data_IF_352655668095
#
_entry.id   IF_352655668095
#
_cell.length_a   1.000
_cell.length_b   1.000
_cell.length_c   1.000
_cell.angle_alpha   90.00
_cell.angle_beta   90.00
_cell.angle_gamma   90.00
#
_symmetry.space_group_name_H-M   'P 1'
#
loop_
_entity.id
_entity.type
_entity.pdbx_description
1 polymer ?
#
# COMPACT_ATOMS: atom_id res chain seq x y z
N UNK A 1 22.88 -6.10 25.33
CA UNK A 1 23.61 -4.51 25.33
C UNK A 1 23.57 -3.51 26.44
N UNK A 2 22.30 -3.46 27.81
CA UNK A 2 22.54 -3.39 28.90
C UNK A 2 23.79 -3.71 29.87
N UNK A 3 24.10 -4.83 29.68
CA UNK A 3 25.24 -5.58 30.56
C UNK A 3 26.58 -5.59 29.48
N UNK A 4 26.58 -5.05 28.56
CA UNK A 4 27.75 -4.35 27.59
C UNK A 4 28.34 -2.99 27.81
N UNK A 5 27.18 -2.08 28.01
CA UNK A 5 27.19 -1.16 28.03
C UNK A 5 26.55 -0.46 29.71
N UNK A 6 26.46 -0.76 30.78
CA UNK A 6 25.68 -0.82 31.41
C UNK A 6 25.63 0.83 32.29
N UNK A 7 26.37 1.73 31.61
CA UNK A 7 26.43 3.11 32.06
C UNK A 7 27.08 4.09 31.18
N UNK A 8 26.78 3.84 29.91
CA UNK A 8 27.41 4.46 28.65
C UNK A 8 25.91 5.06 27.82
N UNK A 9 24.88 5.70 28.12
CA UNK A 9 23.74 6.26 27.56
C UNK A 9 24.14 5.93 26.16
N UNK A 10 24.78 7.26 25.13
CA UNK A 10 25.16 7.24 24.19
C UNK A 10 25.06 6.04 23.23
N UNK A 11 26.50 5.17 23.76
CA UNK A 11 26.03 3.52 23.18
C UNK A 11 24.39 2.97 23.37
N UNK A 12 23.84 3.26 24.48
CA UNK A 12 22.77 2.48 24.55
C UNK A 12 21.76 3.03 23.71
N UNK A 13 21.67 4.27 23.53
CA UNK A 13 20.91 5.28 22.45
C UNK A 13 21.41 4.65 21.11
N UNK A 14 22.36 4.83 20.49
CA UNK A 14 22.76 4.60 19.18
C UNK A 14 22.58 2.98 19.48
N UNK A 15 22.71 1.75 19.71
CA UNK A 15 22.24 0.90 20.09
C UNK A 15 20.70 0.56 19.99
N UNK A 16 19.70 1.69 20.34
CA UNK A 16 18.53 1.68 19.80
C UNK A 16 18.43 1.70 18.61
N UNK A 17 18.51 2.86 18.28
CA UNK A 17 18.67 3.53 17.20
C UNK A 17 18.95 2.18 15.83
N UNK A 18 20.23 1.76 15.87
CA UNK A 18 20.38 0.33 14.89
C UNK A 18 19.13 -0.58 15.28
N UNK A 19 19.31 -0.98 16.27
CA UNK A 19 17.80 -2.30 16.65
C UNK A 19 16.39 -1.67 15.76
N UNK A 20 16.01 -0.14 15.83
CA UNK A 20 15.08 0.14 15.63
C UNK A 20 14.73 0.12 13.70
N UNK A 21 16.59 0.27 13.13
CA UNK A 21 16.48 0.44 11.14
C UNK A 21 16.48 -1.00 11.15
N UNK A 22 17.31 -1.75 11.91
CA UNK A 22 17.44 -2.69 11.07
C UNK A 22 17.26 -3.78 11.81
N UNK A 23 16.86 -4.33 12.77
CA UNK A 23 16.04 -5.38 13.26
C UNK A 23 15.41 -5.80 12.22
N UNK A 24 15.10 -7.46 12.55
CA UNK A 24 14.52 -7.76 11.65
C UNK A 24 12.30 -8.90 11.73
N UNK A 25 13.22 -8.51 13.26
CA UNK A 25 11.77 -9.50 14.51
C UNK A 25 10.96 -8.47 14.29
N UNK A 26 10.65 -7.47 14.29
CA UNK A 26 9.59 -6.64 14.21
C UNK A 26 8.33 -7.01 12.90
N UNK A 27 9.24 -7.46 11.70
CA UNK A 27 8.49 -7.81 10.23
C UNK A 27 8.41 -9.54 10.45
N UNK A 28 8.80 -10.23 11.65
CA UNK A 28 8.62 -11.70 11.70
C UNK A 28 7.87 -11.96 13.03
N UNK A 29 6.60 -11.23 13.54
CA UNK A 29 5.43 -11.43 14.12
C UNK A 29 4.46 -12.15 13.57
N UNK A 30 4.15 -12.98 14.49
CA UNK A 30 2.74 -13.67 14.14
C UNK A 30 1.83 -13.24 13.61
N UNK A 31 1.32 -14.15 11.78
CA UNK A 31 0.63 -13.05 11.45
C UNK A 31 -1.03 -13.43 12.55
N UNK A 32 -2.08 -12.63 12.41
CA UNK A 32 -3.17 -12.26 13.53
C UNK A 32 -4.18 -12.59 12.06
N UNK A 33 -4.62 -13.86 13.01
CA UNK A 33 -6.07 -14.66 11.72
C UNK A 33 -7.06 -14.28 12.29
N UNK A 34 -7.20 -14.20 13.76
CA UNK A 34 -8.72 -13.67 14.49
C UNK A 34 -7.92 -13.19 15.41
N UNK A 35 -9.41 -12.69 16.10
CA UNK A 35 -9.42 -11.95 17.55
C UNK A 35 -9.08 -12.83 18.72
N UNK A 36 -8.85 -13.94 18.98
CA UNK A 36 -8.76 -15.01 19.76
C UNK A 36 -7.45 -14.70 20.50
N UNK A 37 -7.63 -14.97 21.73
CA UNK A 37 -6.48 -15.06 22.75
C UNK A 37 -5.98 -16.24 23.06
N UNK A 38 -5.18 -16.46 23.24
CA UNK A 38 -3.47 -15.97 23.18
C UNK A 38 -3.17 -15.40 22.21
N UNK A 39 -3.28 -16.24 21.02
CA UNK A 39 -2.62 -16.56 19.83
C UNK A 39 -2.90 -16.30 18.79
N UNK A 40 -4.34 -14.98 18.60
CA UNK A 40 -4.40 -14.76 17.16
C UNK A 40 -5.04 -16.02 15.93
N UNK A 41 -5.31 -17.01 16.88
CA UNK A 41 -5.39 -18.42 15.80
C UNK A 41 -4.10 -18.80 14.73
N UNK A 42 -3.16 -17.96 15.49
CA UNK A 42 -1.27 -18.01 14.92
C UNK A 42 -1.24 -19.98 15.46
N UNK A 43 -1.49 -20.30 16.70
CA UNK A 43 -1.03 -21.46 16.61
C UNK A 43 -2.12 -21.54 18.27
N UNK A 44 -2.26 -22.93 18.61
CA UNK A 44 -2.48 -23.41 19.65
C UNK A 44 -2.26 -22.49 21.02
N UNK A 45 -3.65 -22.30 21.82
CA UNK A 45 -3.74 -21.88 22.28
C UNK A 45 -2.54 -21.66 23.89
N UNK A 46 -2.37 -23.10 24.06
CA UNK A 46 -1.48 -23.69 24.75
C UNK A 46 0.11 -23.75 24.24
N UNK A 47 0.49 -23.26 23.21
CA UNK A 47 1.90 -22.98 21.71
C UNK A 47 2.13 -22.26 22.53
N UNK A 48 3.32 -21.65 22.88
CA UNK A 48 3.79 -19.88 23.13
C UNK A 48 4.96 -19.96 21.64
N UNK A 49 4.60 -19.51 20.80
CA UNK A 49 4.97 -18.70 19.45
C UNK A 49 6.70 -17.61 20.18
N UNK A 50 7.14 -18.17 19.24
CA UNK A 50 8.42 -17.60 19.46
C UNK A 50 8.93 -16.34 19.54
N UNK A 51 7.53 -15.69 18.53
CA UNK A 51 7.78 -13.74 18.90
C UNK A 51 6.60 -14.12 19.39
N UNK A 52 6.35 -12.83 20.31
CA UNK A 52 4.75 -12.36 20.83
C UNK A 52 4.02 -11.97 19.34
N UNK A 53 2.39 -12.21 19.44
CA UNK A 53 1.79 -11.41 18.81
C UNK A 53 1.26 -10.01 18.46
N UNK A 54 1.56 -9.68 18.45
CA UNK A 54 0.95 -7.29 18.40
C UNK A 54 -0.13 -7.82 18.95
N UNK A 55 -0.06 -6.61 20.19
CA UNK A 55 -1.67 -6.31 20.77
C UNK A 55 -2.85 -5.82 20.62
N UNK A 56 -2.40 -5.30 19.06
CA UNK A 56 -3.60 -4.99 18.23
C UNK A 56 -4.21 -5.93 17.53
N UNK A 57 -4.39 -7.41 18.12
CA UNK A 57 -4.51 -8.35 17.17
C UNK A 57 -6.21 -8.54 17.42
N UNK A 58 -6.59 -7.49 18.25
CA UNK A 58 -8.52 -7.93 19.07
C UNK A 58 -8.67 -7.17 17.81
N UNK A 59 -8.22 -6.36 17.02
CA UNK A 59 -9.44 -5.19 15.97
C UNK A 59 -8.43 -5.16 14.66
N UNK A 60 -7.48 -5.59 14.97
CA UNK A 60 -6.61 -5.65 13.14
C UNK A 60 -6.25 -7.18 13.04
N UNK A 61 -6.93 -7.76 12.19
CA UNK A 61 -6.69 -9.44 12.29
C UNK A 61 -7.53 -9.89 10.46
N UNK A 62 -7.18 -10.93 10.13
CA UNK A 62 -7.05 -11.17 8.76
C UNK A 62 -9.22 -11.54 8.86
N UNK A 63 -9.75 -11.93 9.73
CA UNK A 63 -11.52 -12.36 10.19
C UNK A 63 -12.23 -10.59 10.10
N UNK A 64 -11.55 -9.78 10.53
CA UNK A 64 -12.12 -8.61 11.05
C UNK A 64 -11.52 -8.26 9.28
N UNK A 65 -10.84 -8.21 8.79
CA UNK A 65 -10.95 -7.51 7.11
C UNK A 65 -11.52 -8.11 6.37
N UNK A 66 -11.53 -9.67 6.69
CA UNK A 66 -11.98 -10.57 5.44
C UNK A 66 -14.05 -10.21 5.43
N UNK A 67 -14.37 -10.00 6.52
CA UNK A 67 -15.87 -9.54 7.29
C UNK A 67 -16.28 -8.06 6.62
N UNK A 68 -14.94 -7.50 7.04
CA UNK A 68 -15.08 -5.49 6.43
C UNK A 68 -16.50 -5.44 5.31
N UNK A 69 -17.00 -4.88 5.40
CA UNK A 69 -18.59 -4.33 4.98
C UNK A 69 -18.97 -3.21 4.46
N UNK A 70 -17.58 -2.33 4.86
CA UNK A 70 -18.11 -0.72 4.94
C UNK A 70 -18.50 -0.62 3.22
N UNK A 71 -19.47 0.58 2.98
CA UNK A 71 -19.38 0.49 1.69
C UNK A 71 -18.74 1.64 0.87
N UNK A 72 -18.55 2.54 2.20
CA UNK A 72 -17.43 3.90 1.99
C UNK A 72 -15.93 3.36 2.07
N UNK A 73 -15.18 2.19 2.38
CA UNK A 73 -13.91 1.71 2.78
C UNK A 73 -14.05 0.64 2.54
N UNK A 74 -12.36 0.20 2.20
CA UNK A 74 -11.94 -1.88 1.43
C UNK A 74 -10.87 -1.85 2.64
N UNK A 75 -11.20 -3.15 3.34
CA UNK A 75 -10.04 -3.10 4.07
C UNK A 75 -8.66 -3.49 3.29
N UNK A 76 -7.73 -3.52 3.37
CA UNK A 76 -6.22 -3.98 2.82
C UNK A 76 -6.69 -5.27 2.26
N UNK A 77 -6.84 -6.20 3.09
CA UNK A 77 -7.10 -7.56 2.40
C UNK A 77 -7.99 -7.35 0.97
N UNK A 78 -8.88 -6.97 0.96
CA UNK A 78 -9.91 -5.98 0.09
C UNK A 78 -9.63 -5.53 -1.10
N UNK A 79 -8.71 -4.78 -1.02
CA UNK A 79 -8.24 -3.69 -1.84
C UNK A 79 -6.97 -4.70 -2.68
N UNK A 80 -6.08 -4.75 -2.01
CA UNK A 80 -5.26 -6.02 -2.54
C UNK A 80 -5.93 -7.27 -3.12
N UNK A 81 -6.92 -7.87 -3.04
CA UNK A 81 -7.94 -8.94 -4.10
C UNK A 81 -8.48 -8.14 -4.78
N UNK A 82 -8.89 -6.74 -5.03
CA UNK A 82 -9.30 -6.28 -6.38
C UNK A 82 -8.15 -5.86 -6.93
N UNK A 83 -6.74 -5.25 -6.56
CA UNK A 83 -5.74 -4.94 -7.49
C UNK A 83 -5.42 -6.17 -8.27
N UNK A 84 -5.45 -7.59 -7.11
CA UNK A 84 -4.63 -8.81 -7.88
C UNK A 84 -6.02 -9.11 -9.03
N UNK A 85 -7.13 -9.38 -8.98
CA UNK A 85 -7.96 -9.33 -9.75
C UNK A 85 -7.96 -8.03 -10.80
N UNK A 86 -7.40 -6.49 -11.21
CA UNK A 86 -7.34 -6.00 -12.08
C UNK A 86 -6.24 -6.43 -12.66
N UNK A 87 -4.83 -6.94 -12.10
CA UNK A 87 -4.24 -7.29 -12.60
C UNK A 87 -3.81 -8.37 -13.86
N UNK A 88 -4.78 -9.31 -13.01
CA UNK A 88 -5.06 -10.95 -13.57
C UNK A 88 -5.89 -11.17 -14.77
N UNK A 89 -7.00 -10.26 -14.62
CA UNK A 89 -8.08 -9.67 -16.13
C UNK A 89 -7.42 -8.45 -17.17
N UNK A 90 -6.46 -7.85 -16.74
CA UNK A 90 -5.85 -6.97 -18.20
C UNK A 90 -4.21 -7.82 -17.93
N UNK A 91 -3.80 -8.72 -17.86
CA UNK A 91 -2.27 -9.06 -18.03
C UNK A 91 -1.42 -8.75 -18.86
N UNK A 92 -1.85 -9.00 -20.14
CA UNK A 92 -1.57 -8.04 -21.10
C UNK A 92 -0.61 -6.86 -21.32
N UNK A 93 -1.58 -6.01 -20.50
CA UNK A 93 -0.98 -4.63 -20.26
C UNK A 93 -0.11 -4.32 -18.93
N UNK A 94 -1.23 -4.93 -17.59
CA UNK A 94 -0.28 -4.51 -16.27
C UNK A 94 0.85 -5.76 -15.43
N UNK A 95 1.10 -7.18 -17.20
CA UNK A 95 2.19 -7.54 -16.59
C UNK A 95 2.91 -7.76 -17.34
N UNK A 96 2.72 -7.57 -18.62
CA UNK A 96 3.90 -8.16 -19.62
C UNK A 96 4.22 -6.92 -20.49
N UNK A 97 3.11 -5.90 -20.41
CA UNK A 97 2.99 -4.37 -21.34
C UNK A 97 4.25 -3.43 -20.81
N UNK A 98 4.69 -2.88 -21.88
CA UNK A 98 5.83 -1.90 -21.08
C UNK A 98 5.48 -0.93 -20.12
N UNK A 99 6.82 -0.87 -19.65
CA UNK A 99 6.75 0.55 -18.28
C UNK A 99 7.16 1.45 -18.87
N UNK A 100 6.67 2.81 -19.16
CA UNK A 100 7.07 3.92 -19.36
C UNK A 100 6.49 5.07 -18.48
N UNK A 101 7.64 5.86 -17.39
CA UNK A 101 7.73 6.55 -16.22
C UNK A 101 6.56 7.77 -17.33
N UNK A 102 5.71 8.46 -16.60
CA UNK A 102 5.22 10.12 -16.93
C UNK A 102 5.97 11.10 -15.82
N UNK A 103 7.32 11.08 -15.93
CA UNK A 103 8.09 12.15 -15.83
C UNK A 103 7.98 13.80 -15.86
N UNK A 104 7.05 14.30 -15.72
CA UNK A 104 6.67 15.73 -15.99
C UNK A 104 8.08 16.21 -16.38
N UNK A 105 8.58 17.24 -16.99
CA UNK A 105 9.51 18.09 -17.36
C UNK A 105 10.54 18.73 -16.21
N UNK A 106 8.97 19.16 -14.90
CA UNK A 106 9.53 19.67 -14.03
C UNK A 106 9.21 19.14 -12.51
N UNK A 107 9.39 17.74 -12.79
CA UNK A 107 9.83 16.57 -12.03
C UNK A 107 8.80 17.05 -10.47
N UNK A 108 7.69 16.46 -9.85
CA UNK A 108 6.80 16.54 -8.66
C UNK A 108 7.43 15.35 -7.73
N UNK A 109 8.46 15.94 -6.63
CA UNK A 109 8.60 14.80 -6.29
C UNK A 109 7.89 13.82 -5.27
N UNK A 110 6.43 14.40 -4.95
CA UNK A 110 5.21 13.83 -4.46
C UNK A 110 4.55 12.57 -5.13
N UNK A 111 4.70 12.95 -6.10
CA UNK A 111 3.71 12.05 -7.61
C UNK A 111 4.62 10.93 -8.24
N UNK A 112 4.69 9.70 -8.08
CA UNK A 112 4.66 8.68 -9.07
C UNK A 112 4.26 8.31 -9.81
N UNK A 113 4.24 8.33 -10.94
CA UNK A 113 3.16 8.66 -12.61
C UNK A 113 3.83 7.33 -13.54
N UNK A 114 3.13 6.44 -14.00
CA UNK A 114 3.52 5.86 -14.79
C UNK A 114 2.25 5.32 -16.03
N UNK A 115 2.75 4.48 -17.64
CA UNK A 115 1.91 3.82 -18.04
C UNK A 115 2.60 2.72 -17.74
N UNK A 116 1.74 1.31 -18.18
CA UNK A 116 1.73 0.16 -18.91
C UNK A 116 0.92 -0.18 -20.48
N UNK A 117 1.87 -0.05 -21.20
CA UNK A 117 0.86 -0.52 -22.96
C UNK A 117 1.34 -1.51 -23.07
N UNK A 118 0.06 -2.22 -23.30
CA UNK A 118 -0.08 -3.56 -23.80
C UNK A 118 -0.26 -3.76 -25.52
N UNK A 119 -0.50 -4.53 -25.84
CA UNK A 119 -1.11 -4.58 -27.29
C UNK A 119 -2.23 -4.11 -27.92
N UNK A 120 -2.99 -4.29 -26.87
CA UNK A 120 -4.71 -3.85 -27.08
C UNK A 120 -5.19 -2.55 -25.86
N UNK A 121 -4.46 -2.77 -25.09
CA UNK A 121 -5.01 -1.88 -23.67
C UNK A 121 -3.62 -1.63 -22.98
N UNK A 122 -3.84 0.38 -22.75
CA UNK A 122 -2.98 0.99 -22.17
C UNK A 122 -3.46 1.52 -20.45
N UNK A 123 -2.73 1.73 -19.87
CA UNK A 123 -3.04 1.70 -18.01
C UNK A 123 -2.42 2.94 -17.29
N UNK A 124 -2.55 3.75 -16.92
CA UNK A 124 -2.42 4.87 -16.51
C UNK A 124 -2.00 4.67 -14.53
N UNK A 125 -1.15 4.90 -14.34
CA UNK A 125 -0.83 5.10 -12.87
C UNK A 125 -0.67 6.21 -11.92
N UNK A 126 -1.42 6.29 -11.16
CA UNK A 126 -0.88 7.93 -10.69
C UNK A 126 -0.94 7.44 -9.07
N UNK A 127 0.27 8.13 -8.29
CA UNK A 127 0.32 7.68 -6.78
C UNK A 127 0.81 8.97 -6.42
N UNK A 128 0.24 9.31 -5.26
CA UNK A 128 0.26 10.89 -4.16
C UNK A 128 1.07 10.00 -3.10
N UNK A 129 2.47 10.11 -3.17
CA UNK A 129 3.36 9.38 -2.22
C UNK A 129 3.07 10.81 -0.85
N UNK A 130 2.68 11.87 -0.66
CA UNK A 130 2.21 12.61 0.43
C UNK A 130 1.63 12.09 1.14
N UNK A 131 1.49 12.98 2.41
CA UNK A 131 0.29 13.02 3.16
C UNK A 131 -0.18 15.02 2.91
N UNK A 132 -0.32 15.43 1.88
CA UNK A 132 -1.11 16.69 1.07
C UNK A 132 -1.76 16.45 0.02
N UNK A 133 -2.35 16.91 -0.42
CA UNK A 133 -3.37 17.30 -1.01
C UNK A 133 -2.64 17.57 -2.48
N UNK A 134 -2.56 17.01 -3.54
CA UNK A 134 -1.85 17.61 -4.63
C UNK A 134 -2.38 17.97 -5.81
N UNK A 135 -2.28 18.81 -6.58
CA UNK A 135 -2.98 18.91 -8.09
C UNK A 135 -1.43 18.82 -8.87
N UNK A 136 -1.64 17.62 -9.82
CA UNK A 136 -0.64 17.19 -10.46
C UNK A 136 -1.46 17.46 -12.59
N UNK A 137 -0.89 18.08 -13.22
CA UNK A 137 -1.22 17.23 -14.19
C UNK A 137 -0.46 16.31 -15.26
N UNK A 138 -1.34 15.59 -16.13
CA UNK A 138 -1.56 14.49 -16.38
C UNK A 138 -0.57 15.02 -17.98
N UNK A 139 0.50 14.68 -18.44
CA UNK A 139 1.44 14.58 -19.68
C UNK A 139 0.12 14.63 -20.68
N UNK A 140 0.59 15.64 -21.66
CA UNK A 140 0.03 15.57 -23.00
C UNK A 140 -0.21 14.34 -24.19
N UNK A 141 0.52 13.78 -23.74
CA UNK A 141 1.08 12.31 -24.79
C UNK A 141 0.16 11.08 -23.36
N UNK A 142 -0.62 11.37 -22.44
CA UNK A 142 -1.53 10.69 -21.66
C UNK A 142 -2.60 10.96 -21.46
N UNK A 143 -3.85 9.98 -21.61
CA UNK A 143 -5.01 10.45 -21.40
C UNK A 143 -5.67 9.34 -20.40
N UNK A 144 -6.29 9.30 -19.68
CA UNK A 144 -7.15 8.33 -19.06
C UNK A 144 -9.06 8.31 -19.03
N UNK A 145 -9.39 7.44 -19.95
CA UNK A 145 -11.00 7.12 -20.37
C UNK A 145 -11.93 7.03 -19.47
N UNK A 146 -11.44 6.37 -18.45
CA UNK A 146 -11.95 5.76 -17.04
C UNK A 146 -11.29 5.25 -15.95
N UNK A 147 -11.32 5.88 -14.87
CA UNK A 147 -10.94 4.77 -13.65
C UNK A 147 -11.56 3.78 -13.21
N UNK A 148 -10.45 2.85 -12.98
CA UNK A 148 -11.04 0.63 -12.91
C UNK A 148 -10.56 1.19 -11.15
N UNK A 149 -9.77 1.14 -10.69
CA UNK A 149 -9.62 1.47 -9.48
C UNK A 149 -8.81 2.37 -8.89
N UNK A 150 -8.70 2.64 -7.43
CA UNK A 150 -8.72 3.43 -6.45
C UNK A 150 -8.22 2.58 -5.36
N UNK A 151 -7.78 3.24 -4.30
CA UNK A 151 -7.39 3.25 -2.53
C UNK A 151 -8.32 3.66 -1.77
N UNK A 152 -9.11 4.98 -2.30
CA UNK A 152 -10.35 5.31 -1.68
C UNK A 152 -11.60 4.82 -2.30
N UNK A 153 -12.34 4.61 -1.56
CA UNK A 153 -14.13 4.09 -2.04
C UNK A 153 -14.50 4.87 -3.25
N UNK A 154 -15.00 6.14 -2.33
CA UNK A 154 -15.45 7.39 -2.66
C UNK A 154 -14.61 8.18 -3.54
N UNK A 155 -15.00 7.38 -5.26
CA UNK A 155 -14.74 8.52 -6.48
C UNK A 155 -13.09 8.20 -6.54
N UNK A 156 -13.17 7.12 -7.14
CA UNK A 156 -12.10 7.32 -8.07
C UNK A 156 -12.94 8.60 -9.30
N UNK A 157 -12.42 9.29 -10.22
CA UNK A 157 -13.19 10.26 -10.99
C UNK A 157 -13.96 9.69 -12.22
N UNK A 158 -15.07 9.95 -11.82
CA UNK A 158 -15.91 9.36 -13.13
C UNK A 158 -15.83 9.53 -14.23
N UNK A 159 -14.83 10.88 -14.33
CA UNK A 159 -15.18 10.88 -16.38
C UNK A 159 -13.60 10.99 -16.58
N UNK A 160 -13.61 11.11 -18.04
CA UNK A 160 -12.35 10.74 -18.85
C UNK A 160 -11.00 12.25 -18.23
N UNK A 161 -10.22 12.07 -17.75
CA UNK A 161 -8.82 13.13 -17.51
C UNK A 161 -8.05 13.16 -18.43
N UNK A 162 -7.92 14.01 -18.92
CA UNK A 162 -7.03 15.23 -19.68
C UNK A 162 -6.69 16.37 -18.83
N UNK A 163 -4.95 16.90 -18.70
CA UNK A 163 -4.94 17.40 -17.96
C UNK A 163 -4.37 17.38 -16.18
N UNK A 164 -5.47 18.38 -15.90
CA UNK A 164 -4.98 18.84 -14.16
C UNK A 164 -5.83 17.59 -13.34
N UNK A 165 -5.35 16.81 -12.49
CA UNK A 165 -5.79 15.72 -11.51
C UNK A 165 -5.82 16.24 -10.23
N UNK A 166 -6.39 16.34 -9.58
CA UNK A 166 -6.40 16.22 -7.98
C UNK A 166 -6.27 15.08 -7.12
N UNK A 167 -5.31 14.97 -6.40
CA UNK A 167 -5.19 13.46 -5.92
C UNK A 167 -4.99 13.92 -4.19
N UNK A 168 -5.62 13.25 -3.37
CA UNK A 168 -5.84 12.78 -2.17
C UNK A 168 -4.50 12.50 -1.57
N UNK A 169 -4.21 12.72 -0.03
CA UNK A 169 -3.09 12.63 0.43
C UNK A 169 -2.95 10.83 0.35
N UNK A 170 -2.18 10.10 -0.05
CA UNK A 170 -1.48 9.19 -0.53
C UNK A 170 -3.04 8.52 -0.97
N UNK A 171 -3.30 8.72 -1.99
CA UNK A 171 -4.12 8.43 -2.88
C UNK A 171 -3.64 7.52 -4.39
N UNK A 172 -3.54 6.85 -4.67
CA UNK A 172 -3.49 5.48 -5.74
C UNK A 172 -4.74 5.74 -6.84
N UNK A 173 -4.44 6.13 -7.80
CA UNK A 173 -5.74 5.67 -9.15
C UNK A 173 -5.02 4.68 -9.87
N UNK A 174 -5.29 3.71 -10.80
CA UNK A 174 -5.42 3.42 -11.59
C UNK A 174 -6.27 3.51 -13.13
N UNK A 175 -6.24 4.00 -14.25
CA UNK A 175 -7.10 4.25 -15.33
C UNK A 175 -6.28 3.38 -16.12
N UNK A 176 -7.50 3.28 -17.25
CA UNK A 176 -7.18 3.11 -18.86
C UNK A 176 -7.58 4.10 -19.28
N UNK A 177 -6.46 4.01 -20.88
CA UNK A 177 -6.51 5.06 -21.46
C UNK A 177 -7.27 4.47 -22.63
#
# INVERSE_FOLDING_TARGET
MKSLYPHDEEKLSFAKHVMQRKARDHARTPVQWTSESPNAGFCDPSTKPWMRVNDDYKTVNAAAQRQHNDKDSLSVLQFWKRGLEQRKKHKGALVYGDFHLLDPEDGHDQIFAYERRGEDETFVTVLNFSGEKVEWELPASAHVQRWVAGNYTAGAPDAATKGKISLRPYEALLGMS
#
